data_IF_784676938472
#
_entry.id   IF_784676938472
#
_cell.length_a   1.000
_cell.length_b   1.000
_cell.length_c   1.000
_cell.angle_alpha   90.00
_cell.angle_beta   90.00
_cell.angle_gamma   90.00
#
_symmetry.space_group_name_H-M   'P 1'
#
loop_
_entity.id
_entity.type
_entity.pdbx_description
1 polymer ?
#
# COMPACT_ATOMS: atom_id res chain seq x y z
N UNK A 1 18.29 9.08 28.32
CA UNK A 1 18.15 8.64 27.10
C UNK A 1 18.38 8.68 26.35
N UNK A 2 17.71 8.52 24.95
CA UNK A 2 17.93 9.29 23.60
C UNK A 2 16.47 9.14 23.27
N UNK A 3 15.40 10.21 22.81
CA UNK A 3 13.93 9.90 22.17
C UNK A 3 14.39 9.65 20.78
N UNK A 4 13.99 8.47 20.59
CA UNK A 4 13.67 8.73 18.56
C UNK A 4 12.27 9.11 18.37
N UNK A 5 13.31 10.12 17.32
CA UNK A 5 12.13 10.18 15.92
C UNK A 5 11.51 10.12 15.01
N UNK A 6 10.42 9.29 15.20
CA UNK A 6 9.69 8.64 14.30
C UNK A 6 8.41 7.77 15.26
N UNK A 7 8.08 6.78 14.11
CA UNK A 7 7.49 5.91 14.47
C UNK A 7 7.81 4.96 16.09
N UNK A 8 6.83 4.58 16.54
CA UNK A 8 6.93 3.04 17.54
C UNK A 8 7.23 1.72 17.11
N UNK A 9 8.14 1.24 17.52
CA UNK A 9 8.63 0.00 16.89
C UNK A 9 7.27 -1.29 16.24
N UNK A 10 6.09 -1.15 17.09
CA UNK A 10 4.93 -1.51 16.41
C UNK A 10 4.51 -0.76 15.24
N UNK A 11 4.48 -0.16 15.36
CA UNK A 11 3.87 0.90 14.22
C UNK A 11 4.68 0.43 12.82
N UNK A 12 6.28 0.77 13.30
CA UNK A 12 7.20 -0.03 12.22
C UNK A 12 6.60 -1.50 11.48
N UNK A 13 6.50 -2.24 12.47
CA UNK A 13 6.07 -3.98 12.63
C UNK A 13 5.10 -3.70 11.57
N UNK A 14 3.97 -3.04 12.02
CA UNK A 14 2.35 -3.12 11.17
C UNK A 14 2.31 -2.43 9.66
N UNK A 15 2.91 -1.19 9.46
CA UNK A 15 3.30 -0.56 8.45
C UNK A 15 4.02 -0.62 7.55
N UNK A 16 5.23 -1.47 7.95
CA UNK A 16 6.19 -2.18 7.26
C UNK A 16 6.21 -3.56 6.37
N UNK A 17 4.95 -4.01 7.00
CA UNK A 17 4.76 -5.14 6.02
C UNK A 17 3.19 -4.63 4.92
N UNK A 18 3.61 -4.74 3.81
CA UNK A 18 2.20 -4.18 3.00
C UNK A 18 0.91 -5.02 3.30
N UNK A 19 0.79 -6.28 3.76
CA UNK A 19 -0.21 -7.02 4.09
C UNK A 19 -0.68 -6.85 5.13
N UNK A 20 -0.25 -6.54 6.43
CA UNK A 20 -0.62 -5.86 7.75
C UNK A 20 -0.94 -4.42 7.92
N UNK A 21 -0.29 -3.60 7.27
CA UNK A 21 -0.96 -2.14 7.13
C UNK A 21 -2.12 -2.14 6.10
N UNK A 22 -2.18 -2.75 5.08
CA UNK A 22 -3.34 -2.97 4.41
C UNK A 22 -5.02 -3.41 5.34
N UNK A 23 -4.37 -5.06 5.96
CA UNK A 23 -5.43 -5.35 6.92
C UNK A 23 -5.86 -3.74 7.95
N UNK A 24 -5.14 -3.23 8.45
CA UNK A 24 -4.84 -2.31 9.93
C UNK A 24 -5.84 -1.08 9.23
N UNK A 25 -5.80 -0.61 7.87
CA UNK A 25 -6.22 0.32 6.96
C UNK A 25 -7.67 0.09 6.60
N UNK A 26 -7.99 -1.32 6.61
CA UNK A 26 -9.23 -1.87 6.34
C UNK A 26 -10.24 -1.50 7.46
N UNK A 27 -9.47 -2.06 8.33
CA UNK A 27 -10.12 -2.13 9.93
C UNK A 27 -10.38 -0.77 10.46
N UNK A 28 -9.42 0.19 9.84
CA UNK A 28 -9.63 1.58 10.09
C UNK A 28 -10.71 2.40 9.35
N UNK A 29 -11.34 1.32 8.41
CA UNK A 29 -12.70 2.34 7.45
C UNK A 29 -11.85 3.15 6.17
N UNK A 30 -10.33 3.12 5.82
CA UNK A 30 -9.94 3.47 5.15
C UNK A 30 -10.09 2.44 3.56
N UNK A 31 -10.24 2.75 2.56
CA UNK A 31 -10.64 2.16 1.27
C UNK A 31 -9.16 1.43 0.66
N UNK A 32 -9.24 0.68 0.49
CA UNK A 32 -8.08 0.11 -0.18
C UNK A 32 -8.36 -0.77 -1.34
N UNK A 33 -7.55 -0.57 -2.19
CA UNK A 33 -7.55 -1.36 -3.43
C UNK A 33 -7.80 -2.33 -3.72
N UNK A 34 -8.90 -2.96 -3.90
CA UNK A 34 -9.55 -4.38 -4.34
C UNK A 34 -8.15 -5.45 -4.08
N UNK A 35 -8.08 -6.62 -3.50
CA UNK A 35 -7.19 -7.29 -3.86
C UNK A 35 -7.73 -9.07 -2.60
N UNK A 36 -6.57 -9.63 -2.64
CA UNK A 36 -6.52 -10.55 -1.78
C UNK A 36 -6.60 -10.06 -0.06
N UNK A 37 -7.41 -10.75 0.68
CA UNK A 37 -7.35 -10.37 1.91
C UNK A 37 -6.05 -10.24 2.90
N UNK A 38 -4.68 -11.08 2.03
CA UNK A 38 -4.03 -11.47 2.61
C UNK A 38 -2.53 -11.95 1.78
N UNK A 39 -1.71 -12.96 1.95
CA UNK A 39 -1.22 -13.64 1.23
C UNK A 39 -1.98 -14.31 0.14
N UNK A 40 -1.08 -15.03 -1.08
CA UNK A 40 -2.24 -15.54 -1.94
C UNK A 40 -1.92 -17.47 -1.23
N UNK A 41 -2.90 -18.08 -1.40
CA UNK A 41 -2.75 -19.48 -1.40
C UNK A 41 -1.44 -20.01 -2.39
N UNK A 42 -1.74 -21.75 -1.70
CA UNK A 42 -0.80 -22.18 -2.90
C UNK A 42 -1.65 -22.75 -3.58
N UNK A 43 -2.87 -23.24 -3.46
CA UNK A 43 -3.46 -23.67 -4.47
C UNK A 43 -4.33 -23.11 -5.50
N UNK A 44 -3.68 -23.25 -7.06
CA UNK A 44 -4.26 -22.60 -7.89
C UNK A 44 -6.02 -22.36 -8.15
N UNK A 45 -6.38 -23.14 -7.48
CA UNK A 45 -8.08 -22.83 -7.63
C UNK A 45 -8.41 -21.57 -7.00
N UNK A 46 -8.13 -21.33 -5.63
CA UNK A 46 -8.18 -20.31 -4.81
C UNK A 46 -7.74 -19.41 -5.45
N UNK A 47 -6.08 -19.28 -6.07
CA UNK A 47 -6.13 -18.35 -6.94
C UNK A 47 -6.52 -17.50 -7.92
N UNK A 48 -6.87 -18.49 -8.14
CA UNK A 48 -7.98 -18.01 -9.58
C UNK A 48 -9.33 -17.40 -9.19
N UNK A 49 -9.95 -17.93 -8.26
CA UNK A 49 -10.73 -17.44 -7.57
C UNK A 49 -11.07 -16.66 -7.43
N UNK A 50 -10.19 -15.62 -6.34
CA UNK A 50 -9.13 -14.50 -6.12
C UNK A 50 -9.38 -13.39 -7.35
N UNK A 51 -8.69 -13.57 -8.24
CA UNK A 51 -8.33 -13.01 -9.09
C UNK A 51 -9.27 -12.52 -10.11
N UNK A 52 -10.50 -13.79 -9.83
CA UNK A 52 -11.86 -13.62 -10.76
C UNK A 52 -12.99 -12.27 -10.03
N UNK A 53 -12.62 -12.71 -8.47
CA UNK A 53 -13.43 -11.72 -7.45
C UNK A 53 -12.74 -10.10 -7.73
N UNK A 54 -11.47 -9.84 -8.23
CA UNK A 54 -10.67 -8.56 -7.76
C UNK A 54 -10.84 -7.98 -9.53
N UNK A 55 -10.84 -9.30 -10.64
CA UNK A 55 -10.90 -8.74 -11.74
C UNK A 55 -9.88 -8.02 -12.56
N UNK A 56 -9.76 -8.77 -14.00
CA UNK A 56 -7.95 -8.50 -14.48
C UNK A 56 -8.27 -6.98 -14.38
N UNK A 57 -7.01 -6.10 -15.45
CA UNK A 57 -5.96 -7.06 -14.80
C UNK A 57 -5.57 -6.88 -13.37
N UNK A 58 -4.73 -8.25 -12.97
CA UNK A 58 -4.36 -8.32 -11.50
C UNK A 58 -2.89 -7.50 -11.64
N UNK A 59 -2.16 -7.32 -10.29
CA UNK A 59 -0.67 -7.34 -10.02
C UNK A 59 -0.46 -8.34 -8.85
N UNK A 60 0.37 -9.04 -8.96
CA UNK A 60 0.62 -9.74 -7.96
C UNK A 60 1.91 -8.99 -7.59
N UNK A 61 2.03 -8.87 -6.20
CA UNK A 61 3.15 -8.29 -5.01
C UNK A 61 3.68 -9.02 -4.16
N UNK A 62 5.29 -9.05 -4.22
CA UNK A 62 6.15 -9.38 -3.16
C UNK A 62 5.48 -8.64 -1.73
N UNK A 63 5.50 -9.36 -0.15
CA UNK A 63 4.61 -8.64 1.08
C UNK A 63 6.06 -8.20 1.37
N UNK A 64 7.36 -8.75 1.52
CA UNK A 64 8.27 -7.99 1.71
C UNK A 64 8.94 -6.80 0.81
N UNK A 65 8.19 -7.14 -0.47
CA UNK A 65 8.82 -6.07 -1.96
C UNK A 65 8.81 -4.61 -1.54
N UNK A 66 10.03 -3.97 -1.74
CA UNK A 66 10.03 -2.59 -2.46
C UNK A 66 10.40 -1.85 -3.58
N UNK A 67 10.58 -0.40 -3.72
CA UNK A 67 11.08 -0.38 -4.73
C UNK A 67 10.67 -0.94 -6.43
N UNK A 68 9.30 -1.32 -6.61
CA UNK A 68 9.34 -2.12 -7.85
C UNK A 68 9.44 -3.33 -8.15
N UNK A 69 10.32 -3.86 -7.25
CA UNK A 69 10.92 -5.46 -7.64
C UNK A 69 9.70 -6.20 -6.72
N UNK A 70 9.92 -7.19 -7.59
CA UNK A 70 8.67 -8.55 -7.32
C UNK A 70 7.51 -8.28 -7.57
N UNK A 71 7.28 -7.63 -8.63
CA UNK A 71 5.84 -7.24 -8.99
C UNK A 71 6.02 -7.80 -10.52
N UNK A 72 4.21 -8.27 -10.90
CA UNK A 72 4.08 -8.70 -11.81
C UNK A 72 2.75 -8.73 -12.37
N UNK A 73 2.37 -7.86 -13.32
CA UNK A 73 1.22 -7.13 -14.06
C UNK A 73 0.73 -8.77 -14.76
N UNK A 74 -0.47 -9.25 -14.69
CA UNK A 74 -1.59 -10.51 -15.26
C UNK A 74 -2.73 -9.54 -15.74
N UNK A 75 -2.70 -9.73 -17.03
CA UNK A 75 -3.91 -9.28 -17.49
C UNK A 75 -4.91 -10.67 -17.87
N UNK A 76 -4.70 -11.72 -17.93
CA UNK A 76 -5.33 -12.98 -18.21
C UNK A 76 -5.26 -14.15 -17.37
N UNK A 77 -6.39 -15.12 -16.86
CA UNK A 77 -5.79 -15.96 -16.15
C UNK A 77 -4.98 -17.06 -16.57
N UNK A 78 -5.27 -17.09 -17.89
CA UNK A 78 -3.65 -18.12 -18.32
C UNK A 78 -2.34 -18.06 -18.14
N UNK A 79 -2.14 -16.68 -17.85
CA UNK A 79 -0.58 -16.11 -17.53
C UNK A 79 -0.36 -16.89 -15.86
N UNK A 80 -1.69 -16.32 -15.20
CA UNK A 80 -1.58 -16.21 -13.62
C UNK A 80 -1.52 -17.13 -12.92
N UNK A 81 -1.19 -18.71 -13.00
CA UNK A 81 -0.15 -19.58 -12.44
C UNK A 81 0.87 -19.02 -11.92
N UNK A 82 1.74 -19.16 -13.34
CA UNK A 82 3.14 -18.49 -14.00
C UNK A 82 3.41 -17.39 -13.11
N UNK A 83 2.77 -16.52 -13.54
CA UNK A 83 3.09 -15.25 -13.08
C UNK A 83 3.37 -14.87 -10.96
N UNK A 84 2.26 -15.98 -10.36
CA UNK A 84 2.61 -16.15 -9.34
C UNK A 84 3.64 -16.60 -8.94
N UNK A 85 4.12 -18.25 -9.31
CA UNK A 85 5.14 -18.80 -9.07
C UNK A 85 5.98 -18.26 -9.43
N UNK A 86 7.05 -17.53 -10.49
CA UNK A 86 7.89 -16.47 -10.86
C UNK A 86 7.95 -15.52 -9.78
N UNK A 87 6.67 -14.80 -9.01
CA UNK A 87 7.09 -13.72 -8.65
C UNK A 87 7.50 -14.43 -7.22
N UNK A 88 6.81 -15.26 -6.65
CA UNK A 88 7.06 -15.76 -5.12
C UNK A 88 8.20 -16.60 -5.21
N UNK A 89 8.97 -16.96 -5.84
CA UNK A 89 10.96 -17.41 -6.20
C UNK A 89 11.38 -15.95 -6.74
N UNK A 90 11.15 -14.89 -7.08
CA UNK A 90 11.95 -13.81 -7.36
C UNK A 90 11.82 -13.07 -6.03
N UNK A 91 10.52 -13.23 -4.87
CA UNK A 91 10.67 -12.70 -3.71
C UNK A 91 11.37 -13.40 -2.91
N UNK A 92 11.57 -14.76 -2.60
CA UNK A 92 11.99 -15.32 -2.08
C UNK A 92 13.99 -15.61 -2.29
N UNK A 93 14.13 -15.48 -3.34
CA UNK A 93 15.33 -14.88 -3.77
C UNK A 93 15.90 -13.81 -3.38
N UNK A 94 14.53 -12.22 -3.64
CA UNK A 94 15.43 -11.13 -3.30
C UNK A 94 14.90 -10.53 -1.77
N UNK A 95 14.30 -11.76 -1.03
CA UNK A 95 13.54 -10.44 -0.09
C UNK A 95 13.56 -11.69 1.16
N UNK A 96 14.17 -12.71 1.21
CA UNK A 96 14.32 -14.20 2.39
C UNK A 96 13.10 -14.46 2.42
N UNK A 97 11.52 -14.03 1.95
CA UNK A 97 10.62 -14.08 1.65
C UNK A 97 10.07 -14.35 0.71
N UNK A 98 9.16 -15.58 0.17
CA UNK A 98 8.76 -15.83 -0.92
C UNK A 98 6.45 -15.77 -1.07
N UNK A 99 6.09 -14.95 0.51
CA UNK A 99 4.73 -14.23 0.53
C UNK A 99 4.58 -13.30 -0.70
N UNK A 100 3.22 -13.70 -1.70
CA UNK A 100 3.28 -12.67 -2.41
C UNK A 100 1.67 -12.66 -2.24
N UNK A 101 0.84 -10.99 -2.42
CA UNK A 101 -0.20 -10.91 -2.50
C UNK A 101 -0.73 -10.47 -3.56
N UNK A 102 -2.17 -10.32 -3.77
CA UNK A 102 -3.01 -9.92 -5.32
C UNK A 102 -3.60 -8.51 -4.99
N UNK A 103 -3.77 -8.07 -5.78
CA UNK A 103 -4.26 -6.14 -6.13
C UNK A 103 -4.71 -5.85 -7.19
N UNK A 104 -6.02 -5.17 -7.87
CA UNK A 104 -6.27 -4.78 -8.88
C UNK A 104 -5.44 -3.95 -9.64
N UNK A 105 -5.00 -3.91 -10.95
CA UNK A 105 -3.94 -3.39 -11.64
C UNK A 105 -4.80 -1.87 -12.06
N UNK A 106 -4.20 -0.56 -11.38
CA UNK A 106 -4.60 0.51 -11.59
C UNK A 106 -3.96 1.00 -12.94
N UNK A 107 -5.18 0.70 -13.65
CA UNK A 107 -4.09 1.39 -15.39
C UNK A 107 -4.11 3.27 -15.19
N UNK A 108 -3.17 4.00 -15.33
CA UNK A 108 -2.89 5.52 -15.51
C UNK A 108 -3.03 5.73 -14.07
N UNK A 109 -2.77 5.49 -12.53
CA UNK A 109 -3.10 5.53 -11.62
C UNK A 109 -2.48 7.76 -11.35
N UNK A 110 -3.08 8.26 -10.36
CA UNK A 110 -1.97 9.02 -9.67
C UNK A 110 -1.85 9.13 -8.47
N UNK A 111 -0.83 9.40 -8.08
CA UNK A 111 0.31 8.59 -7.04
C UNK A 111 -0.08 10.28 -6.22
N UNK A 112 -1.11 10.25 -5.53
CA UNK A 112 -1.56 11.48 -4.12
C UNK A 112 -1.44 10.88 -3.04
N UNK A 113 -0.43 11.42 -2.18
CA UNK A 113 -0.07 11.40 -0.78
C UNK A 113 -1.01 12.43 -0.25
N UNK A 114 -1.72 12.00 1.52
CA UNK A 114 -1.57 13.00 2.26
C UNK A 114 -0.28 13.02 3.64
N UNK A 115 -0.05 13.96 3.92
CA UNK A 115 1.02 14.11 5.16
C UNK A 115 0.27 13.82 6.12
N UNK A 116 1.31 13.60 6.89
CA UNK A 116 0.23 13.60 8.59
C UNK A 116 1.43 14.09 9.45
N UNK A 117 0.40 14.62 10.61
CA UNK A 117 1.83 14.60 11.93
C UNK A 117 0.76 14.25 13.07
N UNK A 118 1.55 13.52 13.91
CA UNK A 118 0.94 12.39 15.35
C UNK A 118 1.58 13.23 16.39
N UNK A 119 1.16 13.13 17.31
CA UNK A 119 2.00 13.11 18.80
C UNK A 119 2.16 11.95 19.83
N UNK A 120 2.34 11.80 20.74
CA UNK A 120 2.37 10.96 21.42
C UNK A 120 1.27 10.74 22.48
N UNK A 121 0.39 11.81 22.35
CA UNK A 121 -1.23 12.27 23.21
C UNK A 121 -2.05 11.60 22.28
N UNK A 122 -1.91 11.04 21.18
CA UNK A 122 -3.07 10.83 20.28
C UNK A 122 -3.79 11.75 19.29
N UNK A 123 -3.21 12.71 19.43
CA UNK A 123 -3.60 14.27 18.65
C UNK A 123 -3.24 13.38 16.81
N UNK A 124 -3.64 13.79 16.16
CA UNK A 124 -3.17 13.63 14.61
C UNK A 124 -3.78 15.00 13.32
N UNK A 125 -3.03 15.59 12.97
CA UNK A 125 -3.53 16.38 11.69
C UNK A 125 -3.36 15.79 10.19
N UNK A 126 -4.21 16.52 9.47
CA UNK A 126 -3.21 16.18 8.17
C UNK A 126 -2.76 17.64 7.81
N UNK A 127 -1.37 17.94 7.01
CA UNK A 127 -1.01 19.16 6.47
C UNK A 127 -1.02 19.67 5.08
N UNK A 128 -1.88 18.37 4.39
CA UNK A 128 -2.18 18.39 2.66
C UNK A 128 -1.80 17.34 2.45
N UNK A 129 -1.85 17.57 0.44
CA UNK A 129 -1.49 16.49 -0.51
C UNK A 129 -0.29 17.11 -1.32
N UNK A 130 0.31 16.27 -1.79
CA UNK A 130 0.86 16.17 -2.83
C UNK A 130 0.83 15.31 -3.92
N UNK A 131 1.23 15.76 -5.22
CA UNK A 131 1.08 14.66 -6.40
C UNK A 131 2.56 14.24 -6.55
N UNK A 132 2.31 12.76 -6.78
CA UNK A 132 3.67 12.37 -6.66
C UNK A 132 3.72 11.44 -8.00
N UNK A 133 3.20 11.59 -8.84
CA UNK A 133 2.71 10.86 -10.31
C UNK A 133 3.76 10.66 -10.95
N UNK A 134 4.68 12.13 -11.18
CA UNK A 134 6.26 12.04 -11.94
C UNK A 134 7.04 11.00 -11.57
N UNK A 135 7.19 9.87 -11.54
CA UNK A 135 8.38 8.85 -11.44
C UNK A 135 9.06 8.47 -12.14
N UNK A 136 10.20 7.84 -12.05
CA UNK A 136 11.01 6.99 -12.88
C UNK A 136 11.41 5.93 -12.36
N UNK A 137 10.83 4.57 -12.89
CA UNK A 137 11.29 3.14 -12.24
C UNK A 137 10.47 3.30 -10.73
N UNK A 138 9.31 4.08 -10.84
CA UNK A 138 8.75 3.92 -9.22
C UNK A 138 9.72 4.63 -8.16
N UNK A 139 10.35 5.75 -8.43
CA UNK A 139 11.09 6.26 -7.66
C UNK A 139 10.41 7.69 -8.27
N UNK A 140 10.14 9.03 -7.04
CA UNK A 140 9.26 10.12 -7.24
C UNK A 140 10.51 11.19 -7.56
N UNK A 141 10.46 11.79 -8.51
CA UNK A 141 11.55 13.06 -9.15
C UNK A 141 10.52 14.19 -8.81
N UNK A 142 9.41 14.35 -9.12
CA UNK A 142 8.42 15.84 -9.15
C UNK A 142 7.46 15.51 -8.22
N UNK A 143 7.69 16.04 -6.88
CA UNK A 143 6.47 16.38 -5.99
C UNK A 143 5.47 17.69 -6.45
N UNK A 144 4.32 17.93 -6.60
CA UNK A 144 3.56 19.22 -6.65
C UNK A 144 2.52 19.49 -5.15
N UNK A 145 2.64 20.61 -4.17
CA UNK A 145 1.94 20.69 -3.44
C UNK A 145 1.15 22.05 -3.81
N UNK A 146 -0.12 22.20 -4.02
CA UNK A 146 -1.36 21.11 -3.93
C UNK A 146 -1.07 20.15 -5.21
N UNK A 147 -1.89 18.77 -4.93
CA UNK A 147 -2.37 17.96 -5.78
C UNK A 147 -3.13 18.79 -6.89
N UNK A 148 -2.48 18.96 -8.61
CA UNK A 148 -3.48 19.83 -9.17
C UNK A 148 -4.99 19.24 -9.23
N UNK A 149 -5.65 19.80 -9.91
CA UNK A 149 -7.19 19.29 -10.34
C UNK A 149 -7.97 18.55 -9.63
N UNK A 150 -7.86 17.98 -8.45
CA UNK A 150 -8.52 17.79 -7.28
C UNK A 150 -9.65 18.87 -6.32
N UNK A 151 -10.57 18.24 -6.41
CA UNK A 151 -11.61 19.25 -5.21
C UNK A 151 -10.75 19.18 -3.73
N UNK A 152 -10.97 20.15 -2.97
CA UNK A 152 -11.03 20.59 -1.79
C UNK A 152 -11.56 19.19 -0.75
N UNK A 153 -13.08 19.48 -1.00
CA UNK A 153 -13.76 18.34 -0.16
C UNK A 153 -13.42 17.03 -0.82
N UNK A 154 -12.67 16.72 -1.62
CA UNK A 154 -12.37 15.10 -1.44
C UNK A 154 -10.67 15.35 -0.35
N UNK A 155 -10.41 15.91 -0.72
CA UNK A 155 -8.90 15.93 -0.20
C UNK A 155 -9.28 15.83 0.99
N UNK A 156 -9.91 16.76 1.92
CA UNK A 156 -10.24 17.23 3.12
C UNK A 156 -10.98 15.39 3.80
N UNK A 157 -11.50 15.07 3.07
CA UNK A 157 -12.48 13.69 3.33
C UNK A 157 -11.43 12.54 3.65
N UNK A 158 -10.31 12.86 2.68
CA UNK A 158 -9.37 11.77 2.96
C UNK A 158 -8.10 11.84 3.68
N UNK A 159 -7.99 13.06 4.12
CA UNK A 159 -7.14 13.53 5.38
C UNK A 159 -7.98 13.08 6.61
N UNK A 160 -9.25 13.51 6.69
CA UNK A 160 -9.69 12.95 8.08
C UNK A 160 -9.46 11.43 8.02
N UNK A 161 -9.92 10.46 6.74
CA UNK A 161 -9.56 9.69 7.38
C UNK A 161 -8.61 8.80 7.62
N UNK A 162 -7.45 9.89 7.43
CA UNK A 162 -6.12 9.37 7.19
C UNK A 162 -5.89 9.44 9.13
N UNK A 163 -6.42 10.53 9.63
CA UNK A 163 -6.25 11.04 10.51
C UNK A 163 -7.05 10.05 11.26
N UNK A 164 -7.61 9.99 11.42
CA UNK A 164 -8.72 8.50 12.30
C UNK A 164 -7.57 7.26 12.43
N UNK A 165 -7.28 6.74 11.15
CA UNK A 165 -6.48 5.76 10.96
C UNK A 165 -5.47 5.88 11.62
N UNK A 166 -4.76 7.09 11.92
CA UNK A 166 -3.36 7.66 12.83
C UNK A 166 -3.77 7.34 14.03
N UNK A 167 -5.20 7.90 14.43
CA UNK A 167 -5.38 7.29 15.93
C UNK A 167 -5.76 6.64 16.78
N UNK A 168 -6.40 5.48 15.56
CA UNK A 168 -6.90 3.76 15.89
C UNK A 168 -5.81 3.22 15.83
N UNK A 169 -4.46 3.36 14.82
CA UNK A 169 -3.61 2.28 15.49
C UNK A 169 -2.40 3.09 16.08
N UNK A 170 -2.47 4.54 16.53
CA UNK A 170 -1.20 5.10 17.98
C UNK A 170 -0.51 5.76 17.15
N UNK A 171 -0.48 5.40 15.68
CA UNK A 171 0.71 6.04 15.28
C UNK A 171 1.26 7.21 15.76
N UNK A 172 2.81 7.58 15.41
CA UNK A 172 3.22 9.07 16.35
C UNK A 172 4.58 9.07 15.24
N UNK A 173 4.63 10.47 14.87
CA UNK A 173 5.66 10.80 14.07
C UNK A 173 4.44 11.39 12.84
N UNK A 174 6.10 11.65 11.87
CA UNK A 174 5.47 12.31 10.74
C UNK A 174 5.31 11.16 9.68
N UNK A 175 4.34 11.49 8.90
CA UNK A 175 4.32 9.62 7.46
C UNK A 175 3.25 10.25 6.52
N UNK A 176 3.52 9.42 5.40
CA UNK A 176 2.15 9.86 4.91
C UNK A 176 1.21 8.43 4.20
N UNK A 177 0.34 8.80 3.42
CA UNK A 177 -0.42 8.13 3.15
C UNK A 177 -1.02 8.33 1.71
#
# INVERSE_FOLDING_TARGET
>A
GFQFIGPTPESIRIMGDKVSAKQAMIKAGVPCVPGSEGELPDDPVQIKRIAKSVGYPVIIKAAGGGGGRGMRVVHTEAALINAVAMTKNEAGIAFGNSAVYMEKFLQNPRHVEIQILADKYKNAVYLGERDCSMQRRHQKIIEEAPAPGILRKIIDRVGDRCVAACKKIGYRGAGTF
#
